data_IF_395900094254
#
_entry.id   IF_395900094254
#
_cell.length_a   1.000
_cell.length_b   1.000
_cell.length_c   1.000
_cell.angle_alpha   90.00
_cell.angle_beta   90.00
_cell.angle_gamma   90.00
#
_symmetry.space_group_name_H-M   'P 1'
#
loop_
_entity.id
_entity.type
_entity.pdbx_description
1 polymer ?
#
# COMPACT_ATOMS: atom_id res chain seq x y z
N UNK A 1 41.11 27.58 -46.77
CA UNK A 1 41.17 26.28 -46.05
C UNK A 1 40.22 26.50 -44.79
N UNK A 2 39.50 25.73 -44.63
CA UNK A 2 38.73 25.80 -43.51
C UNK A 2 37.91 26.93 -42.36
N UNK A 3 37.01 26.29 -42.10
CA UNK A 3 35.46 25.39 -41.76
C UNK A 3 34.29 26.10 -41.35
N UNK A 4 33.63 25.26 -42.42
CA UNK A 4 32.39 25.00 -42.57
C UNK A 4 31.70 24.79 -40.55
N UNK A 5 31.17 25.81 -39.79
CA UNK A 5 30.63 25.27 -38.30
C UNK A 5 29.14 25.10 -39.00
N UNK A 6 29.19 23.67 -38.61
CA UNK A 6 27.61 22.83 -38.88
C UNK A 6 27.02 23.05 -37.32
N UNK A 7 26.29 23.89 -36.78
CA UNK A 7 25.60 23.63 -35.52
C UNK A 7 24.50 22.54 -35.06
N UNK A 8 25.17 21.37 -34.98
CA UNK A 8 23.79 20.28 -34.62
C UNK A 8 22.71 20.51 -33.74
N UNK A 9 21.68 20.81 -34.59
CA UNK A 9 20.46 20.22 -33.27
C UNK A 9 20.31 19.34 -32.83
N UNK A 10 20.66 18.75 -31.15
CA UNK A 10 20.62 17.72 -30.85
C UNK A 10 19.48 17.43 -30.36
N UNK A 11 18.19 16.90 -30.97
CA UNK A 11 16.61 16.71 -31.01
C UNK A 11 16.60 15.33 -30.28
N UNK A 12 16.36 16.11 -28.81
CA UNK A 12 16.05 14.83 -27.73
C UNK A 12 14.56 14.41 -27.69
N UNK A 13 14.76 13.52 -28.70
CA UNK A 13 13.43 12.53 -28.52
C UNK A 13 13.12 12.19 -27.14
N UNK A 14 12.18 12.68 -26.31
CA UNK A 14 11.84 12.19 -25.39
C UNK A 14 10.53 11.27 -25.72
N UNK A 15 11.13 10.11 -25.94
CA UNK A 15 10.39 8.79 -26.05
C UNK A 15 9.14 8.93 -24.72
N UNK A 16 8.19 9.27 -24.81
CA UNK A 16 7.13 9.05 -23.55
C UNK A 16 6.97 7.81 -23.95
N UNK A 17 7.49 7.45 -22.74
CA UNK A 17 6.67 5.81 -22.90
C UNK A 17 5.28 5.75 -22.50
N UNK A 18 4.25 5.58 -23.42
CA UNK A 18 2.89 5.30 -22.64
C UNK A 18 2.77 4.43 -21.69
N UNK A 19 2.75 4.46 -20.74
CA UNK A 19 2.76 3.60 -19.69
C UNK A 19 0.53 3.34 -20.02
N UNK A 20 0.67 2.12 -20.45
CA UNK A 20 -0.85 2.11 -20.44
C UNK A 20 -1.68 1.92 -19.62
N UNK A 21 -2.06 3.19 -19.44
CA UNK A 21 -2.93 3.56 -17.63
C UNK A 21 -3.76 2.01 -17.71
N UNK A 22 -3.60 1.61 -16.57
CA UNK A 22 -4.07 -0.39 -16.44
C UNK A 22 -5.82 0.38 -16.38
N UNK A 23 -6.89 0.05 -17.05
CA UNK A 23 -8.14 0.66 -16.74
C UNK A 23 -8.65 -0.30 -15.35
N UNK A 24 -9.62 0.03 -14.92
CA UNK A 24 -10.53 -0.22 -13.69
C UNK A 24 -10.63 -2.20 -13.52
N UNK A 25 -9.64 -2.83 -12.84
CA UNK A 25 -9.97 -4.15 -12.63
C UNK A 25 -9.13 -4.97 -14.12
N UNK A 26 -8.54 -4.42 -14.50
CA UNK A 26 -7.75 -4.94 -15.68
C UNK A 26 -6.32 -6.18 -14.94
N UNK A 27 -5.82 -5.72 -13.78
CA UNK A 27 -4.34 -6.23 -13.55
C UNK A 27 -5.00 -7.45 -12.67
N UNK A 28 -4.51 -8.83 -13.13
CA UNK A 28 -4.59 -10.06 -12.38
C UNK A 28 -3.48 -10.23 -11.92
N UNK A 29 -2.99 -10.35 -10.28
CA UNK A 29 -1.61 -10.90 -9.91
C UNK A 29 -1.43 -12.46 -9.85
N UNK A 30 0.24 -12.88 -10.96
CA UNK A 30 0.03 -13.68 -11.51
C UNK A 30 0.18 -15.21 -9.83
N UNK A 31 0.68 -14.67 -9.13
CA UNK A 31 0.56 -15.02 -7.57
C UNK A 31 0.82 -14.68 -6.83
N UNK A 32 0.48 -15.24 -5.39
CA UNK A 32 -0.45 -14.53 -4.11
C UNK A 32 1.82 -13.93 -3.50
N UNK A 33 2.50 -14.12 -4.17
CA UNK A 33 3.99 -13.51 -3.64
C UNK A 33 4.47 -13.74 -5.00
N UNK A 34 5.98 -13.50 -5.17
CA UNK A 34 7.20 -12.91 -5.71
C UNK A 34 6.67 -12.16 -7.15
N UNK A 35 6.02 -11.15 -7.22
CA UNK A 35 5.19 -10.39 -7.64
C UNK A 35 5.59 -8.74 -8.00
N UNK A 36 5.59 -8.38 -9.13
CA UNK A 36 5.78 -6.69 -9.03
C UNK A 36 4.13 -6.28 -9.08
N UNK A 37 3.66 -5.35 -7.94
CA UNK A 37 2.84 -4.15 -7.19
C UNK A 37 3.38 -2.94 -8.00
N UNK A 38 2.23 -3.07 -8.94
CA UNK A 38 2.07 -1.29 -9.11
C UNK A 38 1.33 -0.76 -8.23
N UNK A 39 1.92 0.65 -7.72
CA UNK A 39 0.68 1.78 -7.02
C UNK A 39 0.39 2.21 -8.09
N UNK A 40 -1.16 2.86 -7.41
CA UNK A 40 -1.94 3.82 -7.95
C UNK A 40 -1.60 5.29 -7.95
N UNK A 41 0.00 5.62 -6.94
CA UNK A 41 -0.15 6.97 -7.02
C UNK A 41 0.62 7.59 -8.31
N UNK A 42 0.07 8.88 -8.36
CA UNK A 42 0.14 9.93 -9.67
C UNK A 42 1.76 9.79 -9.49
N UNK A 43 2.43 10.42 -8.70
CA UNK A 43 4.06 9.86 -8.90
C UNK A 43 4.81 8.42 -8.73
N UNK A 44 3.77 7.30 -8.85
CA UNK A 44 4.39 6.06 -8.75
C UNK A 44 5.37 5.90 -7.42
N UNK A 45 5.91 5.02 -7.56
CA UNK A 45 6.45 4.24 -6.08
C UNK A 45 7.94 5.13 -5.92
N UNK A 46 8.03 5.60 -4.43
CA UNK A 46 8.73 6.04 -4.21
C UNK A 46 10.22 5.28 -3.78
N UNK A 47 10.33 4.05 -3.63
CA UNK A 47 11.63 3.46 -3.65
C UNK A 47 11.83 2.26 -4.81
N UNK A 48 12.43 2.45 -5.61
CA UNK A 48 12.62 2.24 -7.16
C UNK A 48 13.98 1.57 -7.18
N UNK A 49 14.43 0.44 -6.13
CA UNK A 49 15.40 -0.04 -5.68
C UNK A 49 15.24 -1.91 -6.23
N UNK A 50 14.42 -2.66 -6.12
CA UNK A 50 14.48 -3.90 -6.21
C UNK A 50 14.10 -4.38 -7.59
N UNK A 51 13.94 -3.32 -8.28
CA UNK A 51 13.66 -3.62 -9.60
C UNK A 51 14.81 -4.67 -10.56
N UNK A 52 16.28 -4.10 -10.24
CA UNK A 52 17.09 -4.29 -10.76
C UNK A 52 17.63 -6.05 -9.91
N UNK A 53 17.40 -6.39 -9.06
CA UNK A 53 17.18 -7.59 -8.02
C UNK A 53 16.76 -9.02 -8.22
N UNK A 54 15.24 -8.09 -8.80
CA UNK A 54 14.83 -9.39 -9.25
C UNK A 54 14.35 -9.28 -9.98
N UNK A 55 14.36 -8.53 -11.21
CA UNK A 55 13.90 -8.31 -12.23
C UNK A 55 12.45 -7.86 -13.16
N UNK A 56 11.60 -7.04 -12.01
CA UNK A 56 10.69 -6.81 -12.47
C UNK A 56 10.83 -5.89 -12.61
N UNK A 57 9.47 -5.13 -13.09
CA UNK A 57 9.61 -3.53 -14.21
C UNK A 57 9.64 -2.77 -13.23
N UNK A 58 10.72 -1.68 -14.16
CA UNK A 58 10.40 -0.67 -12.97
C UNK A 58 9.49 0.39 -12.99
N UNK A 59 9.61 1.34 -11.59
CA UNK A 59 8.43 2.00 -11.01
C UNK A 59 7.81 0.76 -10.42
N UNK A 60 7.63 -0.58 -10.02
CA UNK A 60 7.25 -1.55 -9.04
C UNK A 60 7.39 -1.87 -8.10
N UNK A 61 7.03 -1.87 -6.69
CA UNK A 61 7.88 -3.23 -5.75
C UNK A 61 7.42 -4.16 -6.24
N UNK A 62 8.53 -5.35 -5.49
CA UNK A 62 8.76 -6.78 -5.42
C UNK A 62 8.16 -6.76 -4.29
N UNK A 63 7.17 -7.78 -4.28
CA UNK A 63 6.24 -8.42 -3.44
C UNK A 63 7.09 -9.74 -3.30
N UNK A 64 7.93 -9.77 -2.08
CA UNK A 64 8.76 -11.11 -1.92
C UNK A 64 8.16 -12.46 -1.44
N UNK A 65 7.47 -11.54 0.12
CA UNK A 65 7.05 -12.35 0.78
C UNK A 65 7.05 -13.76 1.20
N UNK A 66 8.63 -14.22 0.83
CA UNK A 66 9.03 -15.84 0.96
C UNK A 66 8.59 -16.66 1.93
N UNK A 67 8.13 -15.96 3.40
CA UNK A 67 8.16 -16.76 4.89
C UNK A 67 7.60 -15.98 6.01
N UNK A 68 6.66 -15.96 6.92
CA UNK A 68 6.14 -14.84 7.83
C UNK A 68 5.71 -14.20 7.55
N UNK A 69 5.78 -13.40 8.07
CA UNK A 69 5.59 -11.75 7.39
C UNK A 69 4.26 -11.12 8.25
N UNK A 70 3.59 -12.03 8.98
CA UNK A 70 2.14 -11.54 9.22
C UNK A 70 2.19 -10.71 10.80
N UNK A 71 3.24 -10.95 11.43
CA UNK A 71 3.21 -10.41 13.02
C UNK A 71 3.46 -9.01 13.15
N UNK A 72 4.21 -8.41 12.45
CA UNK A 72 4.93 -7.50 12.52
C UNK A 72 4.11 -6.05 12.19
N UNK A 73 3.40 -5.68 11.09
CA UNK A 73 2.42 -4.54 10.79
C UNK A 73 0.75 -5.00 11.28
N UNK A 74 0.39 -3.80 11.92
CA UNK A 74 -0.98 -3.82 12.42
C UNK A 74 -1.81 -2.53 11.80
N UNK A 75 -3.18 -2.49 12.11
CA UNK A 75 -3.62 -1.53 11.73
C UNK A 75 -4.59 -1.32 12.88
N UNK A 76 -4.41 -0.08 13.13
CA UNK A 76 -5.36 0.20 14.85
C UNK A 76 -5.40 1.82 14.47
N UNK A 77 -6.44 1.71 15.42
CA UNK A 77 -7.17 3.06 15.44
C UNK A 77 -6.76 3.77 17.04
N UNK A 78 -5.77 3.62 17.24
CA UNK A 78 -5.27 3.69 19.28
C UNK A 78 -4.58 3.30 19.05
N UNK A 79 -3.35 4.47 18.84
CA UNK A 79 -1.07 4.41 19.22
C UNK A 79 -0.76 3.63 20.33
N UNK A 80 -2.12 3.24 21.76
CA UNK A 80 -1.44 2.57 22.80
C UNK A 80 -1.88 0.99 22.51
N UNK A 81 -2.32 0.72 21.51
CA UNK A 81 -3.05 -0.70 21.68
C UNK A 81 -1.63 -0.57 19.74
N UNK A 82 -0.71 -1.12 19.97
CA UNK A 82 0.23 -1.12 19.02
C UNK A 82 0.32 -2.23 17.81
N UNK A 83 -0.39 -3.65 18.88
CA UNK A 83 -1.09 -4.92 18.07
C UNK A 83 -2.00 -4.91 17.46
N UNK A 84 -2.47 -4.01 16.77
CA UNK A 84 -3.97 -3.72 16.45
C UNK A 84 -5.21 -4.16 16.57
N UNK A 85 -6.05 -3.86 16.24
CA UNK A 85 -7.14 -4.82 16.30
C UNK A 85 -8.06 -4.75 14.75
N UNK A 86 -9.03 -5.37 15.19
CA UNK A 86 -9.94 -5.37 13.77
C UNK A 86 -11.24 -4.19 14.43
N UNK A 87 -11.27 -3.08 13.45
CA UNK A 87 -12.05 -2.27 13.09
C UNK A 87 -13.43 -2.48 12.04
N UNK A 88 -14.58 -2.25 12.53
CA UNK A 88 -15.72 -2.12 11.28
C UNK A 88 -16.79 -0.86 11.46
N UNK A 89 -16.36 -0.36 10.89
CA UNK A 89 -17.22 1.26 11.09
C UNK A 89 -18.49 1.07 9.99
N UNK A 90 -19.62 0.78 10.32
CA UNK A 90 -21.30 0.91 9.69
C UNK A 90 -20.85 2.47 9.40
N UNK A 91 -21.70 3.19 8.75
CA UNK A 91 -21.64 4.38 7.80
C UNK A 91 -23.21 4.48 7.15
N UNK A 92 -24.17 5.38 7.44
CA UNK A 92 -25.44 5.49 6.84
C UNK A 92 -25.26 6.37 5.56
N UNK A 93 -24.33 6.89 5.79
CA UNK A 93 -23.95 7.86 4.66
C UNK A 93 -22.75 7.31 3.56
N UNK A 94 -22.58 7.47 2.32
CA UNK A 94 -21.57 7.36 1.14
C UNK A 94 -20.49 8.00 1.13
N UNK A 95 -20.53 8.83 2.26
CA UNK A 95 -19.01 9.88 2.28
C UNK A 95 -18.87 9.34 3.76
N UNK A 96 -18.04 8.23 4.33
CA UNK A 96 -17.76 7.92 5.70
C UNK A 96 -16.16 8.54 5.48
N UNK A 97 -15.35 9.02 6.79
CA UNK A 97 -14.17 9.58 6.87
C UNK A 97 -13.29 8.75 7.96
N UNK A 98 -12.48 8.89 8.25
CA UNK A 98 -11.63 8.46 9.48
C UNK A 98 -10.34 8.15 9.29
N UNK A 99 -9.72 8.08 10.66
CA UNK A 99 -8.10 7.49 10.90
C UNK A 99 -8.09 6.21 11.38
N UNK A 100 -6.75 6.21 10.99
CA UNK A 100 -6.40 4.52 11.67
C UNK A 100 -4.66 5.24 11.47
N UNK A 101 -4.22 3.95 12.31
CA UNK A 101 -2.51 3.93 12.23
C UNK A 101 -1.77 2.75 12.02
N UNK A 102 -0.68 2.58 11.24
CA UNK A 102 0.25 1.60 10.45
C UNK A 102 1.06 1.23 11.56
N UNK A 103 1.29 0.79 12.68
CA UNK A 103 2.63 0.75 13.68
C UNK A 103 3.37 -0.70 12.89
N UNK A 104 4.91 -0.77 13.58
CA UNK A 104 4.84 -2.01 13.48
C UNK A 104 5.89 -2.78 14.90
N UNK A 105 5.45 -3.72 15.23
CA UNK A 105 6.19 -4.03 16.59
C UNK A 105 7.06 -5.81 16.41
N UNK A 106 7.51 -5.94 14.94
CA UNK A 106 8.34 -6.64 14.98
C UNK A 106 9.63 -6.58 15.11
N UNK A 107 10.48 -7.64 14.86
CA UNK A 107 12.38 -7.93 15.98
C UNK A 107 12.58 -6.53 14.74
N UNK A 108 13.04 -6.44 13.88
CA UNK A 108 13.36 -4.83 12.81
C UNK A 108 13.21 -3.67 13.37
N UNK A 109 12.06 -3.43 13.93
CA UNK A 109 11.78 -2.10 14.82
C UNK A 109 11.25 -0.89 13.43
N UNK A 110 11.39 -0.82 11.99
CA UNK A 110 11.16 -0.52 11.31
C UNK A 110 11.06 -0.61 10.06
N UNK A 111 10.40 0.18 9.06
CA UNK A 111 10.16 -0.24 7.87
C UNK A 111 10.29 1.01 7.01
N UNK A 112 11.20 0.46 5.96
CA UNK A 112 11.80 2.40 4.78
C UNK A 112 10.31 3.04 4.66
N UNK A 113 9.54 2.13 3.89
CA UNK A 113 7.98 2.70 3.00
C UNK A 113 6.69 1.47 3.62
N UNK A 114 5.55 2.55 3.93
CA UNK A 114 4.50 1.19 4.11
C UNK A 114 3.82 1.68 3.06
N UNK A 115 2.93 0.44 2.66
CA UNK A 115 2.22 0.34 1.29
C UNK A 115 0.80 -0.03 1.53
N UNK A 116 -0.44 0.84 1.39
CA UNK A 116 -1.92 0.69 1.90
C UNK A 116 -2.06 -0.11 0.19
N UNK A 117 -2.95 -1.07 1.03
CA UNK A 117 -4.04 -1.94 -0.26
C UNK A 117 -5.16 -1.26 -0.04
N UNK A 118 -6.22 -0.51 -0.90
CA UNK A 118 -7.70 -0.30 -0.07
C UNK A 118 -8.26 -1.49 -1.70
N UNK A 119 -9.32 -1.76 -1.32
CA UNK A 119 -10.22 -2.40 -1.51
C UNK A 119 -11.17 -2.63 -1.83
N UNK A 120 -12.29 -2.36 -2.55
CA UNK A 120 -13.81 -2.24 -2.81
C UNK A 120 -14.78 -3.04 -3.34
N UNK A 121 -15.82 -3.44 -2.49
CA UNK A 121 -16.78 -4.90 -3.34
C UNK A 121 -17.59 -3.97 -4.42
N UNK A 122 -17.51 -4.75 -5.14
CA UNK A 122 -18.67 -4.12 -6.25
C UNK A 122 -19.87 -3.97 -6.04
N UNK A 123 -20.69 -3.79 -6.80
CA UNK A 123 -20.62 -2.57 -7.89
C UNK A 123 -20.18 -1.34 -7.71
N UNK A 124 -18.58 -0.84 -7.67
CA UNK A 124 -18.23 0.45 -7.13
C UNK A 124 -18.66 1.38 -8.14
N UNK A 125 -19.03 2.56 -7.95
CA UNK A 125 -19.79 3.68 -8.34
C UNK A 125 -19.11 4.31 -9.42
N UNK A 126 -19.66 5.15 -10.71
CA UNK A 126 -18.72 5.76 -11.23
C UNK A 126 -17.99 6.51 -10.62
N UNK A 127 -18.31 7.85 -9.90
CA UNK A 127 -17.94 9.22 -9.16
C UNK A 127 -17.11 8.06 -7.67
N UNK A 128 -16.95 6.79 -7.52
CA UNK A 128 -16.42 6.72 -6.55
C UNK A 128 -15.26 7.62 -6.99
N UNK A 129 -14.45 8.03 -5.12
CA UNK A 129 -13.45 7.95 -4.84
C UNK A 129 -12.94 8.32 -3.47
N UNK A 130 -11.66 8.08 -3.18
CA UNK A 130 -10.79 7.99 -1.91
C UNK A 130 -9.86 8.95 -1.65
N UNK A 131 -10.26 9.41 -0.74
CA UNK A 131 -8.92 10.62 -0.57
C UNK A 131 -8.32 10.02 1.01
N UNK A 132 -6.62 9.71 0.22
CA UNK A 132 -5.58 9.32 1.77
C UNK A 132 -4.75 10.69 1.68
N UNK A 133 -4.92 11.13 2.95
CA UNK A 133 -3.65 11.60 3.52
C UNK A 133 -2.63 10.69 4.74
N UNK A 134 -1.54 10.57 3.86
CA UNK A 134 -0.68 10.05 5.11
C UNK A 134 0.31 10.91 5.72
N UNK A 135 0.66 10.76 7.08
CA UNK A 135 1.40 11.49 7.92
C UNK A 135 2.67 10.45 8.42
N UNK A 136 3.71 10.41 8.87
CA UNK A 136 4.70 9.70 9.22
C UNK A 136 6.44 10.14 9.25
N UNK A 137 6.98 9.62 9.42
CA UNK A 137 9.10 9.61 8.98
C UNK A 137 8.97 9.29 7.77
N UNK A 138 9.95 10.21 7.47
CA UNK A 138 10.88 9.84 6.31
C UNK A 138 12.07 10.02 6.53
N UNK A 139 13.09 9.08 5.97
CA UNK A 139 14.45 8.69 5.91
C UNK A 139 14.78 8.77 4.48
N UNK A 140 16.58 8.44 4.37
CA UNK A 140 16.73 7.73 3.16
C UNK A 140 17.07 6.37 3.84
N UNK A 141 16.64 5.03 3.09
CA UNK A 141 16.91 3.74 3.34
C UNK A 141 18.18 3.06 3.39
N UNK A 142 18.94 2.72 4.72
CA UNK A 142 19.88 2.31 4.61
C UNK A 142 20.34 0.95 5.23
N UNK A 143 21.22 0.05 5.73
CA UNK A 143 21.46 -1.03 6.52
C UNK A 143 21.42 -0.56 8.39
N UNK A 144 21.37 0.46 7.91
CA UNK A 144 21.46 0.75 9.93
C UNK A 144 20.12 1.36 10.44
N UNK A 145 19.83 0.68 11.43
CA UNK A 145 18.59 1.66 12.14
C UNK A 145 17.83 2.88 11.76
N UNK A 146 17.13 3.35 10.90
CA UNK A 146 16.87 4.68 10.71
C UNK A 146 16.62 5.84 12.17
N UNK A 147 17.53 6.78 12.32
CA UNK A 147 17.68 7.92 13.54
C UNK A 147 16.29 8.96 13.35
N UNK A 148 14.95 9.24 12.85
CA UNK A 148 14.84 10.52 12.20
C UNK A 148 14.09 10.96 13.60
N UNK A 149 14.51 12.27 13.10
CA UNK A 149 14.17 13.78 14.28
C UNK A 149 12.95 14.13 13.64
N UNK A 150 11.71 14.66 14.93
CA UNK A 150 10.38 14.93 15.19
C UNK A 150 10.18 15.74 13.52
N UNK A 151 11.31 16.36 12.71
CA UNK A 151 10.93 17.46 11.52
C UNK A 151 10.71 16.43 10.63
N UNK A 152 11.46 15.31 10.43
CA UNK A 152 11.00 14.57 9.57
C UNK A 152 9.69 13.42 9.37
N UNK A 153 8.89 13.71 10.76
CA UNK A 153 7.48 13.51 10.74
C UNK A 153 6.77 14.61 10.00
N UNK A 154 6.50 14.06 9.02
CA UNK A 154 5.35 15.24 8.34
C UNK A 154 4.28 14.03 7.18
N UNK A 155 3.54 15.06 6.27
CA UNK A 155 2.77 14.98 5.26
C UNK A 155 3.48 14.24 4.15
N UNK A 156 3.23 13.38 4.04
CA UNK A 156 3.95 12.28 2.92
C UNK A 156 2.98 12.33 1.49
N UNK A 157 1.69 12.32 1.73
CA UNK A 157 0.83 11.98 0.91
C UNK A 157 -0.66 12.82 0.79
N UNK A 158 -1.26 13.15 0.17
CA UNK A 158 -2.59 13.62 0.30
C UNK A 158 -3.23 13.58 -1.59
N UNK A 159 -3.84 12.43 -1.75
CA UNK A 159 -4.51 12.11 -3.21
C UNK A 159 -5.36 11.96 -2.70
N UNK A 160 -6.67 12.17 -3.88
CA UNK A 160 -7.45 11.19 -3.77
C UNK A 160 -7.36 10.37 -5.26
N UNK A 161 -7.48 8.84 -4.98
CA UNK A 161 -8.23 8.08 -6.00
C UNK A 161 -9.57 7.69 -6.08
N UNK A 162 -9.56 7.36 -7.55
CA UNK A 162 -10.89 6.78 -8.30
C UNK A 162 -11.15 5.86 -8.65
N UNK A 163 -12.38 5.27 -9.10
CA UNK A 163 -12.62 4.19 -9.50
C UNK A 163 -11.32 3.31 -10.44
N UNK A 164 -11.00 4.51 -11.73
CA UNK A 164 -10.03 4.35 -12.44
C UNK A 164 -8.73 3.49 -12.02
N UNK A 165 -8.64 4.07 -10.73
CA UNK A 165 -7.53 3.88 -9.91
C UNK A 165 -7.18 2.01 -9.06
N UNK A 166 -8.14 2.03 -9.20
CA UNK A 166 -8.82 0.09 -8.60
C UNK A 166 -8.33 -0.91 -9.98
N UNK A 167 -6.67 -0.56 -9.99
CA UNK A 167 -6.32 -1.27 -11.58
C UNK A 167 -6.23 -3.20 -11.16
N UNK A 168 -6.52 -3.68 -9.73
CA UNK A 168 -6.50 -5.29 -10.19
C UNK A 168 -8.06 -5.52 -10.26
N UNK A 169 -7.93 -6.67 -10.82
CA UNK A 169 -9.27 -7.68 -10.69
C UNK A 169 -9.92 -8.02 -9.27
N UNK A 170 -10.83 -8.27 -9.40
CA UNK A 170 -11.55 -8.45 -8.20
C UNK A 170 -11.57 -9.58 -7.10
N UNK A 171 -10.95 -9.39 -6.06
CA UNK A 171 -10.32 -11.19 -5.69
C UNK A 171 -10.87 -11.25 -4.40
N UNK A 172 -10.91 -12.63 -4.14
CA UNK A 172 -10.96 -12.78 -2.87
C UNK A 172 -10.56 -12.98 -1.80
N UNK A 173 -8.91 -12.59 -1.97
CA UNK A 173 -7.51 -13.17 -1.56
C UNK A 173 -6.43 -11.47 -1.78
N UNK A 174 -5.89 -11.29 -0.49
CA UNK A 174 -4.91 -10.18 -0.75
C UNK A 174 -3.44 -11.39 -1.06
N UNK A 175 -2.66 -10.45 -1.35
CA UNK A 175 -1.29 -11.33 -1.51
C UNK A 175 -0.73 -11.10 -0.81
N UNK A 176 0.34 -12.22 -0.21
CA UNK A 176 1.44 -11.88 0.77
C UNK A 176 1.86 -13.34 1.08
N UNK A 177 2.55 -13.99 2.45
CA UNK A 177 2.96 -14.96 2.72
C UNK A 177 2.21 -16.10 2.45
N UNK A 178 3.04 -17.97 1.94
CA UNK A 178 2.37 -18.28 1.98
C UNK A 178 2.88 -19.24 0.61
N UNK A 179 2.05 -20.42 0.16
CA UNK A 179 2.32 -21.18 -0.99
C UNK A 179 1.43 -21.42 -1.71
N UNK A 180 0.53 -20.82 -1.36
CA UNK A 180 -0.68 -20.37 -1.89
C UNK A 180 -1.68 -19.33 -1.41
N UNK A 181 -2.40 -19.00 -2.16
CA UNK A 181 -3.60 -17.83 -2.18
C UNK A 181 -4.57 -18.17 -0.67
N UNK A 182 -4.58 -17.91 0.52
CA UNK A 182 -5.22 -17.91 1.75
C UNK A 182 -5.13 -16.70 1.98
N UNK A 183 -4.74 -15.84 2.01
CA UNK A 183 -5.40 -14.44 3.17
C UNK A 183 -6.33 -13.62 2.74
N UNK A 184 -7.06 -13.18 3.58
CA UNK A 184 -8.74 -12.89 3.02
C UNK A 184 -8.04 -11.37 3.17
N UNK A 185 -9.03 -10.70 2.33
CA UNK A 185 -8.84 -9.10 2.03
C UNK A 185 -9.26 -8.61 3.80
N UNK A 186 -10.45 -8.78 4.06
CA UNK A 186 -10.88 -8.37 5.47
C UNK A 186 -11.17 -9.30 6.52
N UNK A 187 -11.27 -9.13 7.68
CA UNK A 187 -11.30 -9.70 9.02
C UNK A 187 -13.16 -10.96 8.60
N UNK A 188 -13.08 -11.64 8.58
CA UNK A 188 -14.10 -12.50 8.28
C UNK A 188 -14.78 -12.65 7.28
N UNK A 189 -14.20 -12.94 6.15
CA UNK A 189 -14.64 -12.64 4.74
C UNK A 189 -14.24 -14.19 4.51
N UNK A 190 -15.55 -14.78 3.64
CA UNK A 190 -15.07 -15.98 3.21
C UNK A 190 -14.73 -16.06 1.84
N UNK A 191 -13.81 -16.60 2.00
CA UNK A 191 -13.17 -16.77 0.94
C UNK A 191 -13.76 -17.91 -0.45
N UNK A 192 -14.63 -18.99 0.63
CA UNK A 192 -15.27 -19.81 -0.75
C UNK A 192 -16.03 -19.60 -1.36
N UNK A 193 -16.20 -17.92 -1.21
CA UNK A 193 -17.78 -17.30 -1.65
C UNK A 193 -17.31 -16.16 -2.63
N UNK A 194 -17.48 -16.43 -3.92
CA UNK A 194 -16.94 -15.39 -4.89
C UNK A 194 -17.67 -13.75 -5.19
N UNK A 195 -18.80 -13.70 -4.10
CA UNK A 195 -19.63 -12.90 -4.25
C UNK A 195 -19.32 -11.71 -2.88
N UNK A 196 -18.08 -11.68 -1.96
CA UNK A 196 -17.45 -10.91 -1.22
C UNK A 196 -15.97 -10.68 -1.86
N UNK A 197 -15.57 -11.05 -3.48
CA UNK A 197 -14.90 -10.30 -4.14
C UNK A 197 -14.63 -8.69 -4.08
N UNK A 198 -13.63 -7.96 -4.18
CA UNK A 198 -13.39 -6.44 -4.17
C UNK A 198 -12.33 -6.41 -4.78
N UNK A 199 -12.03 -5.41 -6.06
CA UNK A 199 -11.58 -4.46 -6.74
C UNK A 199 -10.42 -3.85 -6.01
N UNK A 200 -9.39 -3.88 -6.29
CA UNK A 200 -8.39 -2.92 -5.23
C UNK A 200 -6.87 -2.27 -6.21
N UNK A 201 -6.25 -1.68 -5.51
CA UNK A 201 -5.32 -0.81 -5.36
C UNK A 201 -4.36 -0.68 -4.26
N UNK A 202 -3.02 -0.45 -4.62
CA UNK A 202 -1.89 0.06 -3.94
C UNK A 202 -1.36 1.39 -3.94
N UNK A 203 -1.23 1.71 -3.00
CA UNK A 203 -1.19 3.32 -2.21
C UNK A 203 0.14 3.64 -1.63
N UNK A 204 1.29 3.72 -2.21
CA UNK A 204 2.84 4.35 -1.53
C UNK A 204 2.10 5.20 -0.91
N UNK A 205 2.55 5.22 0.69
CA UNK A 205 2.22 5.92 2.10
C UNK A 205 3.36 7.27 1.77
N UNK A 206 4.50 7.03 1.06
CA UNK A 206 5.76 7.74 1.62
C UNK A 206 6.50 8.09 2.43
N UNK A 207 5.83 6.92 3.54
CA UNK A 207 6.27 7.66 5.03
C UNK A 207 6.86 5.82 5.70
N UNK A 208 7.83 5.61 6.39
CA UNK A 208 8.33 4.39 6.99
C UNK A 208 7.71 4.20 8.35
N UNK A 209 7.37 3.18 8.94
CA UNK A 209 7.37 3.43 10.34
C UNK A 209 8.22 2.70 11.34
N UNK A 210 8.29 3.47 12.47
CA UNK A 210 9.58 2.77 13.45
C UNK A 210 8.69 2.71 15.27
N UNK A 211 9.14 1.52 15.20
CA UNK A 211 9.06 1.06 17.07
C UNK A 211 10.03 2.43 17.57
N UNK A 212 9.16 2.38 18.85
CA UNK A 212 9.90 3.51 19.73
C UNK A 212 8.93 4.54 20.37
N UNK A 213 9.70 5.33 21.27
CA UNK A 213 9.15 6.97 21.76
C UNK A 213 9.17 7.79 20.54
N UNK A 214 8.46 7.61 19.57
CA UNK A 214 8.33 8.89 18.23
C UNK A 214 6.68 9.40 18.41
N UNK A 215 6.71 9.97 17.76
CA UNK A 215 5.14 10.92 17.03
C UNK A 215 4.14 9.65 16.72
N UNK A 216 3.16 9.51 17.36
CA UNK A 216 2.13 8.54 17.19
C UNK A 216 2.82 6.72 17.18
N UNK A 217 3.76 6.75 18.33
CA UNK A 217 4.76 5.79 18.43
C UNK A 217 5.27 5.21 17.15
N UNK A 218 5.23 6.01 16.37
CA UNK A 218 6.48 6.16 15.37
C UNK A 218 5.42 5.03 13.86
N UNK A 219 3.85 4.94 14.59
CA UNK A 219 2.94 4.43 13.26
C UNK A 219 3.14 5.62 12.29
N UNK A 220 2.81 5.20 10.81
CA UNK A 220 2.19 6.04 9.65
C UNK A 220 0.81 6.26 10.07
N UNK A 221 -0.01 7.52 10.13
CA UNK A 221 -1.26 7.84 10.01
C UNK A 221 -1.74 7.73 8.78
N UNK A 222 -2.97 7.55 8.96
CA UNK A 222 -3.82 7.59 7.43
C UNK A 222 -5.11 8.28 8.07
N UNK A 223 -5.56 9.26 7.44
CA UNK A 223 -6.62 10.07 7.01
C UNK A 223 -7.15 9.84 6.15
N UNK A 224 -8.43 8.99 6.31
CA UNK A 224 -9.24 8.75 4.55
C UNK A 224 -10.59 9.86 4.64
N UNK A 225 -10.73 9.80 3.47
CA UNK A 225 -12.15 10.46 3.43
C UNK A 225 -12.89 9.71 1.88
N UNK A 226 -14.34 8.91 2.12
CA UNK A 226 -14.85 8.37 1.00
C UNK A 226 -15.88 9.27 0.31
N UNK A 227 -15.53 9.31 -1.47
CA UNK A 227 -16.97 9.88 -1.55
C UNK A 227 -17.93 8.73 -2.48
N UNK A 228 -18.68 8.13 -2.63
CA UNK A 228 -19.88 7.59 -2.98
C UNK A 228 -19.32 6.21 -2.93
N UNK A 229 -19.02 6.00 -1.67
CA UNK A 229 -18.81 4.41 -1.13
C UNK A 229 -20.21 3.53 -0.86
N UNK A 230 -21.33 2.90 -1.80
CA UNK A 230 -22.05 2.25 -1.69
C UNK A 230 -22.36 0.88 -1.20
N UNK A 231 -21.07 0.43 -0.99
CA UNK A 231 -20.93 -1.10 -0.61
C UNK A 231 -19.60 -1.15 0.47
N UNK A 232 -18.49 -2.08 0.42
CA UNK A 232 -17.85 -2.45 1.73
C UNK A 232 -16.32 -1.76 1.43
N UNK A 233 -15.53 -0.95 1.59
CA UNK A 233 -14.50 -0.84 1.75
C UNK A 233 -13.53 -1.76 2.87
N UNK A 234 -12.27 -1.78 2.52
CA UNK A 234 -11.34 -2.69 3.43
C UNK A 234 -9.78 -2.02 3.39
N UNK A 235 -8.98 -1.91 4.38
CA UNK A 235 -7.88 -1.40 4.45
C UNK A 235 -6.74 -2.81 4.68
N UNK A 236 -5.87 -2.77 4.05
CA UNK A 236 -4.82 -3.89 4.04
C UNK A 236 -3.04 -3.03 4.20
N UNK A 237 -2.07 -3.25 4.96
CA UNK A 237 -1.08 -2.64 4.63
C UNK A 237 0.01 -3.83 4.75
N UNK A 238 1.28 -3.17 3.87
CA UNK A 238 2.23 -4.22 3.09
C UNK A 238 3.73 -2.95 4.06
N UNK A 239 4.91 -3.70 3.69
CA UNK A 239 5.86 -2.25 4.34
C UNK A 239 6.94 -3.19 2.75
N UNK A 240 7.93 -2.22 2.51
CA UNK A 240 8.94 -1.96 1.53
C UNK A 240 10.56 -2.15 2.76
N UNK A 241 11.41 -2.73 2.55
CA UNK A 241 12.58 -2.20 3.36
C UNK A 241 13.53 -2.03 2.05
N UNK A 242 14.88 -1.68 2.46
CA UNK A 242 15.85 -1.81 1.38
C UNK A 242 16.58 -3.38 1.92
N UNK A 243 16.79 -3.33 3.47
CA UNK A 243 17.87 -3.96 3.88
C UNK A 243 17.12 -4.61 5.27
N UNK A 244 16.78 -6.55 5.30
CA UNK A 244 16.12 -6.79 5.97
C UNK A 244 16.59 -8.77 5.89
N UNK A 245 16.30 -9.28 7.35
CA UNK A 245 16.70 -10.21 7.35
C UNK A 245 16.02 -11.77 6.48
N UNK A 246 15.22 -10.76 5.77
CA UNK A 246 14.55 -11.36 4.97
C UNK A 246 14.79 -10.89 3.07
N UNK A 247 15.95 -10.08 3.31
CA UNK A 247 16.32 -8.96 1.89
C UNK A 247 15.28 -8.08 1.73
N UNK A 248 15.48 -7.27 0.35
CA UNK A 248 15.10 -6.08 -0.23
C UNK A 248 13.65 -6.78 -0.17
N UNK A 249 12.38 -5.74 -0.84
CA UNK A 249 11.65 -5.91 -1.15
C UNK A 249 10.25 -5.70 0.11
N UNK A 250 9.02 -5.91 -0.69
CA UNK A 250 8.08 -6.28 0.53
C UNK A 250 8.16 -8.05 1.04
N UNK A 251 8.07 -7.54 2.54
CA UNK A 251 8.35 -9.12 2.98
C UNK A 251 6.81 -9.09 4.06
N UNK A 252 6.27 -7.99 4.69
CA UNK A 252 5.16 -8.22 5.32
C UNK A 252 4.00 -7.61 4.88
N UNK A 253 2.77 -7.98 5.63
CA UNK A 253 1.39 -7.61 5.40
C UNK A 253 0.93 -8.19 6.92
N UNK A 254 0.04 -7.15 7.45
CA UNK A 254 -1.06 -7.63 8.40
C UNK A 254 -1.39 -8.69 8.28
N UNK A 255 -2.11 -9.32 9.73
CA UNK A 255 -2.81 -10.64 10.02
C UNK A 255 -4.18 -10.92 9.53
N UNK A 256 -5.22 -10.70 8.88
CA UNK A 256 -6.45 -10.34 8.83
C UNK A 256 -7.48 -11.58 9.36
N UNK A 257 -6.66 -13.50 9.73
CA UNK A 257 -7.50 -13.60 10.20
C UNK A 257 -6.73 -14.85 11.50
N UNK A 258 -7.93 -15.13 12.66
CA UNK A 258 -7.17 -15.67 13.64
C UNK A 258 -6.81 -14.72 14.50
N UNK A 259 -6.25 -15.45 15.31
CA UNK A 259 -5.33 -14.82 16.47
C UNK A 259 -4.60 -13.63 16.06
N UNK A 260 -4.18 -12.72 16.86
CA UNK A 260 -3.44 -11.56 16.21
C UNK A 260 -3.99 -10.70 14.75
N UNK A 261 -4.87 -10.92 14.88
CA UNK A 261 -5.50 -9.98 13.27
C UNK A 261 -5.49 -8.65 13.78
N UNK A 262 -5.75 -7.80 12.79
CA UNK A 262 -5.87 -6.61 12.65
C UNK A 262 -6.58 -6.33 11.30
N UNK A 263 -7.38 -5.23 10.91
CA UNK A 263 -7.75 -4.53 9.84
C UNK A 263 -8.69 -3.20 9.93
N UNK A 264 -8.99 -2.78 8.83
CA UNK A 264 -9.86 -1.63 8.92
C UNK A 264 -10.65 -1.75 7.83
N UNK A 265 -12.15 -1.84 8.35
CA UNK A 265 -13.30 -1.99 7.14
C UNK A 265 -14.47 -1.16 7.33
N UNK A 266 -14.76 -0.15 6.19
CA UNK A 266 -16.14 0.67 6.14
C UNK A 266 -17.08 -0.10 5.51
N UNK A 267 -18.38 -0.16 6.16
CA UNK A 267 -19.22 -0.41 5.89
C UNK A 267 -20.50 0.61 5.08
N UNK A 268 -21.03 0.82 4.16
CA UNK A 268 -22.21 1.77 3.72
C UNK A 268 -23.08 0.87 4.38
N UNK A 269 -24.00 0.89 5.14
CA UNK A 269 -25.26 0.45 5.97
C UNK A 269 -26.55 1.94 5.83
N UNK A 270 -27.47 1.65 4.70
CA UNK A 270 -28.04 2.63 4.55
C UNK A 270 -29.33 3.26 5.73
#
# INVERSE_FOLDING_TARGET
>A
MRKLMALFFALLVLTAGTAAWASFGALTLSANHHVPLQVSNDAGIKFDYDYLLYGNPQGTYYLKADGGGLNQLHITTDTSNLSGQVTTLNSPTTTPSGTFYLPTTGGRGYNDDVILMVSVKGPVPDDFAVTITATGYTWTPSTSVPTPSASDHQQTLSQTFYKSDLIYAASVYKPGPGTTWTLPLFYGQNTGDSSTAEYYMFIDLGAGNISGSYIDQGAVKVDYAFTDLSTTASFNVFSWCLASNQGEGINWTQQTSGTGSSGYTVNYTP
#
